data_IF_378257763715
#
_entry.id   IF_378257763715
#
_cell.length_a   1.000
_cell.length_b   1.000
_cell.length_c   1.000
_cell.angle_alpha   90.00
_cell.angle_beta   90.00
_cell.angle_gamma   90.00
#
_symmetry.space_group_name_H-M   'P 1'
#
loop_
_entity.id
_entity.type
_entity.pdbx_description
1 polymer ?
#
# COMPACT_ATOMS: atom_id res chain seq x y z
N UNK A 1 31.11 -58.11 -50.66
CA UNK A 1 31.31 -57.28 -49.74
C UNK A 1 31.05 -56.01 -49.78
N UNK A 2 31.31 -54.66 -50.68
CA UNK A 2 31.33 -53.48 -51.06
C UNK A 2 30.25 -52.52 -50.75
N UNK A 3 28.95 -53.31 -51.64
CA UNK A 3 27.61 -52.72 -51.22
C UNK A 3 27.37 -52.49 -49.81
N UNK A 4 27.42 -53.41 -49.07
CA UNK A 4 26.64 -53.66 -47.71
C UNK A 4 27.06 -52.73 -46.88
N UNK A 5 28.22 -52.14 -47.62
CA UNK A 5 28.89 -51.10 -46.58
C UNK A 5 28.08 -49.29 -47.08
N UNK A 6 28.25 -49.72 -48.23
CA UNK A 6 28.05 -48.50 -48.60
C UNK A 6 26.01 -48.09 -48.33
N UNK A 7 25.34 -49.51 -48.14
CA UNK A 7 23.75 -49.10 -47.85
C UNK A 7 23.94 -48.47 -46.26
N UNK A 8 24.65 -49.38 -45.67
CA UNK A 8 24.80 -48.73 -44.13
C UNK A 8 25.32 -47.19 -44.04
N UNK A 9 26.42 -46.62 -44.75
CA UNK A 9 26.80 -45.77 -44.48
C UNK A 9 26.06 -44.35 -44.84
N UNK A 10 25.26 -45.13 -45.88
CA UNK A 10 23.84 -44.21 -46.79
C UNK A 10 22.81 -44.17 -45.77
N UNK A 11 22.10 -45.15 -44.89
CA UNK A 11 21.35 -45.06 -44.11
C UNK A 11 22.24 -44.37 -42.65
N UNK A 12 23.19 -44.35 -41.94
CA UNK A 12 23.91 -43.29 -41.20
C UNK A 12 23.79 -42.19 -41.03
N UNK A 13 24.10 -41.86 -42.72
CA UNK A 13 24.27 -40.16 -43.13
C UNK A 13 22.78 -39.52 -43.15
N UNK A 14 21.36 -40.64 -43.57
CA UNK A 14 19.92 -40.59 -44.00
C UNK A 14 19.59 -40.10 -42.24
N UNK A 15 20.10 -40.71 -41.42
CA UNK A 15 19.75 -40.66 -39.70
C UNK A 15 20.57 -39.34 -39.30
N UNK A 16 21.97 -39.12 -39.40
CA UNK A 16 21.84 -37.86 -38.82
C UNK A 16 21.74 -36.61 -39.96
N UNK A 17 21.46 -36.51 -41.17
CA UNK A 17 21.00 -35.49 -41.77
C UNK A 17 18.88 -35.66 -41.22
N UNK A 18 18.48 -36.23 -40.66
CA UNK A 18 17.07 -36.05 -39.91
C UNK A 18 17.62 -35.31 -38.64
N UNK A 19 18.29 -36.16 -37.81
CA UNK A 19 18.79 -35.51 -36.63
C UNK A 19 18.98 -33.96 -36.60
N UNK A 20 19.56 -34.04 -37.28
CA UNK A 20 19.90 -31.98 -37.55
C UNK A 20 19.22 -31.60 -37.72
N UNK A 21 18.30 -31.93 -39.08
CA UNK A 21 16.87 -31.26 -39.07
C UNK A 21 15.86 -31.40 -38.00
N UNK A 22 15.81 -32.17 -36.95
CA UNK A 22 15.45 -32.09 -35.55
C UNK A 22 15.95 -31.18 -35.04
N UNK A 23 17.18 -31.05 -34.82
CA UNK A 23 17.80 -29.76 -34.04
C UNK A 23 17.59 -28.58 -34.50
N UNK A 24 17.89 -28.74 -35.84
CA UNK A 24 17.43 -27.16 -36.49
C UNK A 24 16.24 -26.18 -36.04
N UNK A 25 14.88 -27.01 -35.74
CA UNK A 25 13.28 -27.35 -35.59
C UNK A 25 13.55 -26.56 -34.45
N UNK A 26 14.18 -27.30 -33.23
CA UNK A 26 13.92 -27.32 -32.34
C UNK A 26 15.14 -26.45 -31.54
N UNK A 27 16.06 -25.57 -32.38
CA UNK A 27 16.67 -24.52 -31.88
C UNK A 27 15.68 -23.33 -32.55
N UNK A 28 14.93 -23.01 -33.59
CA UNK A 28 14.44 -22.11 -34.01
C UNK A 28 13.11 -22.12 -33.12
N UNK A 29 12.55 -23.11 -32.68
CA UNK A 29 11.72 -22.91 -31.64
C UNK A 29 11.75 -22.28 -29.91
N UNK A 30 13.39 -23.10 -29.86
CA UNK A 30 13.71 -22.13 -28.38
C UNK A 30 13.94 -20.61 -28.28
N UNK A 31 14.49 -20.34 -29.47
CA UNK A 31 14.86 -18.79 -30.16
C UNK A 31 13.64 -17.90 -30.15
N UNK A 32 12.46 -18.73 -30.56
CA UNK A 32 11.39 -18.25 -30.56
C UNK A 32 10.58 -17.61 -29.10
N UNK A 33 10.82 -19.00 -28.52
CA UNK A 33 9.91 -19.15 -26.89
C UNK A 33 11.08 -17.77 -26.50
N UNK A 34 12.23 -17.70 -26.39
CA UNK A 34 13.55 -16.49 -25.60
C UNK A 34 12.56 -15.28 -26.70
N UNK A 35 12.84 -15.13 -27.45
CA UNK A 35 12.01 -13.91 -27.82
C UNK A 35 10.82 -13.28 -27.94
N UNK A 36 9.53 -14.54 -27.09
CA UNK A 36 8.52 -13.87 -26.74
C UNK A 36 8.55 -13.63 -25.09
N UNK A 37 9.35 -15.08 -24.39
CA UNK A 37 10.07 -14.16 -22.87
C UNK A 37 10.33 -12.89 -22.72
N UNK A 38 11.26 -12.70 -23.39
CA UNK A 38 12.24 -11.29 -23.73
C UNK A 38 10.91 -9.93 -23.74
N UNK A 39 10.07 -10.44 -25.05
CA UNK A 39 9.21 -8.77 -24.80
C UNK A 39 8.13 -8.75 -23.95
N UNK A 40 7.64 -10.41 -22.95
CA UNK A 40 6.72 -10.12 -21.64
C UNK A 40 7.17 -9.54 -20.73
N UNK A 41 9.24 -10.10 -20.87
CA UNK A 41 9.89 -9.51 -19.22
C UNK A 41 9.98 -7.58 -19.77
N UNK A 42 10.46 -7.14 -20.65
CA UNK A 42 10.66 -6.10 -20.84
C UNK A 42 9.22 -5.06 -20.77
N UNK A 43 8.37 -5.71 -21.15
CA UNK A 43 7.11 -5.31 -20.85
C UNK A 43 6.71 -5.15 -19.22
N UNK A 44 6.34 -6.17 -18.43
CA UNK A 44 6.35 -6.02 -17.08
C UNK A 44 7.65 -5.71 -16.79
N UNK A 45 8.51 -4.97 -16.77
CA UNK A 45 9.94 -4.39 -16.33
C UNK A 45 9.34 -3.02 -16.42
N UNK A 46 8.69 -2.35 -17.44
CA UNK A 46 8.26 -1.21 -17.44
C UNK A 46 7.28 -0.64 -16.59
N UNK A 47 6.09 -2.00 -16.70
CA UNK A 47 4.63 -1.48 -15.89
C UNK A 47 5.31 -1.87 -14.28
N UNK A 48 6.27 -2.40 -14.19
CA UNK A 48 6.89 -2.45 -12.43
C UNK A 48 7.72 -1.12 -12.19
N UNK A 49 8.32 -0.43 -13.16
CA UNK A 49 8.90 0.77 -12.52
C UNK A 49 8.14 1.78 -12.84
N UNK A 50 7.04 1.88 -13.54
CA UNK A 50 5.67 3.04 -13.17
C UNK A 50 5.25 2.82 -11.97
N UNK A 51 5.00 1.86 -11.24
CA UNK A 51 4.04 1.08 -10.02
C UNK A 51 4.98 1.86 -9.22
N UNK A 52 6.32 1.61 -8.95
CA UNK A 52 7.29 1.56 -8.30
C UNK A 52 7.28 3.16 -8.27
N UNK A 53 7.49 3.87 -9.02
CA UNK A 53 7.45 5.35 -8.98
C UNK A 53 6.08 6.21 -8.34
N UNK A 54 4.92 5.64 -8.93
CA UNK A 54 3.79 6.13 -8.37
C UNK A 54 3.96 5.64 -7.09
N UNK A 55 3.93 4.61 -6.51
CA UNK A 55 4.46 4.25 -5.00
C UNK A 55 5.08 5.07 -3.97
N UNK A 56 6.72 5.25 -4.38
CA UNK A 56 7.64 6.36 -4.46
C UNK A 56 6.97 7.42 -3.92
N UNK A 57 6.06 8.35 -4.70
CA UNK A 57 5.69 9.39 -4.82
C UNK A 57 4.45 9.65 -4.24
N UNK A 58 3.81 8.55 -3.80
CA UNK A 58 2.58 8.44 -2.95
C UNK A 58 3.30 8.31 -1.35
N UNK A 59 4.17 7.67 -1.52
CA UNK A 59 4.94 7.70 -0.04
C UNK A 59 5.56 9.12 0.71
N UNK A 60 6.36 9.56 -0.25
CA UNK A 60 6.73 10.89 -0.13
C UNK A 60 5.61 12.07 0.42
N UNK A 61 4.62 11.83 -0.77
CA UNK A 61 2.85 12.68 0.24
C UNK A 61 2.54 11.97 0.88
N UNK A 62 2.40 11.01 1.98
CA UNK A 62 2.16 10.39 2.68
C UNK A 62 2.79 10.73 4.04
N UNK A 63 4.04 10.85 3.81
CA UNK A 63 5.07 11.66 4.95
C UNK A 63 5.11 12.80 5.42
N UNK A 64 4.94 13.72 4.33
CA UNK A 64 4.62 15.20 4.13
C UNK A 64 3.37 15.76 4.80
N UNK A 65 2.59 14.76 4.48
CA UNK A 65 0.98 15.04 5.25
C UNK A 65 1.60 14.31 7.05
N UNK A 66 2.01 13.48 7.03
CA UNK A 66 2.01 12.85 8.50
C UNK A 66 2.59 14.26 9.29
N UNK A 67 3.96 14.54 8.37
CA UNK A 67 4.56 15.50 9.57
C UNK A 67 4.02 17.20 9.89
N UNK A 68 2.89 17.32 8.17
CA UNK A 68 1.61 18.73 8.71
C UNK A 68 1.23 18.08 9.39
N UNK A 69 0.15 17.14 9.47
CA UNK A 69 -0.53 16.89 10.63
C UNK A 69 0.32 16.49 12.50
N UNK A 70 1.31 16.44 12.27
CA UNK A 70 2.50 16.19 13.66
C UNK A 70 2.47 17.79 13.98
N UNK A 71 2.63 18.48 13.40
CA UNK A 71 3.21 20.02 13.43
C UNK A 71 1.77 20.71 13.91
N UNK A 72 0.78 20.63 13.40
CA UNK A 72 -0.94 21.53 13.55
C UNK A 72 -1.92 20.78 14.14
N UNK A 73 -1.30 19.22 14.32
CA UNK A 73 -2.89 18.66 14.73
C UNK A 73 -3.76 17.97 14.00
N UNK A 74 -4.70 17.16 13.91
CA UNK A 74 -5.64 17.19 13.03
C UNK A 74 -7.17 18.42 14.24
N UNK A 75 -7.78 18.66 12.74
CA UNK A 75 -9.17 19.30 12.95
C UNK A 75 -9.94 18.42 12.54
N UNK A 76 -11.17 18.18 13.71
CA UNK A 76 -12.44 17.62 13.10
C UNK A 76 -13.83 18.26 13.71
N UNK A 77 -14.45 17.76 12.79
CA UNK A 77 -15.99 18.38 12.42
C UNK A 77 -17.09 17.16 13.31
N UNK A 78 -17.47 17.63 14.38
CA UNK A 78 -18.79 16.54 14.89
C UNK A 78 -19.72 17.88 14.97
N UNK A 79 -21.01 16.79 14.63
CA UNK A 79 -22.24 17.42 14.89
C UNK A 79 -22.55 17.66 16.34
N UNK A 80 -22.69 18.52 16.38
CA UNK A 80 -23.12 18.94 18.27
C UNK A 80 -24.95 18.51 18.30
N UNK A 81 -24.75 17.37 19.30
CA UNK A 81 -26.73 17.11 19.64
C UNK A 81 -26.78 17.83 21.37
N UNK A 82 -26.39 18.92 21.34
CA UNK A 82 -26.71 19.58 22.61
C UNK A 82 -25.45 18.44 23.92
N UNK A 83 -24.56 18.49 23.45
CA UNK A 83 -24.04 17.85 24.15
C UNK A 83 -23.25 18.83 25.33
N UNK A 84 -23.04 18.31 26.82
CA UNK A 84 -22.91 18.94 27.74
C UNK A 84 -21.34 20.04 27.73
N UNK A 85 -20.97 20.32 26.97
CA UNK A 85 -19.84 20.69 26.65
C UNK A 85 -19.46 22.19 26.30
N UNK A 86 -18.62 22.48 26.63
CA UNK A 86 -17.97 23.90 26.42
C UNK A 86 -16.79 23.96 25.49
N UNK A 87 -16.22 25.17 25.04
CA UNK A 87 -15.16 25.59 24.61
C UNK A 87 -14.08 25.20 25.29
N UNK A 88 -12.84 24.00 25.08
CA UNK A 88 -11.81 24.30 26.09
C UNK A 88 -11.86 23.09 26.60
N UNK A 89 -12.71 22.31 26.86
CA UNK A 89 -13.20 21.01 27.36
C UNK A 89 -12.20 20.06 26.90
N UNK A 90 -11.45 19.45 28.08
CA UNK A 90 -10.80 18.00 27.04
C UNK A 90 -11.54 17.20 26.86
N UNK A 91 -11.02 16.35 26.04
CA UNK A 91 -12.20 14.95 25.20
C UNK A 91 -11.24 14.02 25.59
N UNK A 92 -11.01 12.90 25.54
CA UNK A 92 -10.16 11.36 25.55
C UNK A 92 -10.84 10.52 24.53
N UNK A 93 -9.72 9.90 23.80
CA UNK A 93 -10.41 8.61 23.15
C UNK A 93 -10.50 7.19 23.89
N UNK A 94 -10.88 6.33 23.48
CA UNK A 94 -11.33 5.10 23.82
C UNK A 94 -11.49 4.09 23.22
N UNK A 95 -9.90 2.89 23.03
CA UNK A 95 -10.67 1.86 22.56
C UNK A 95 -11.64 0.89 22.52
N UNK A 96 -12.38 0.57 22.00
CA UNK A 96 -13.43 -0.26 22.25
C UNK A 96 -14.07 -0.97 20.88
N UNK A 97 -13.92 -2.65 20.89
CA UNK A 97 -14.40 -3.45 20.20
C UNK A 97 -13.66 -2.99 18.37
N UNK A 98 -12.48 -2.47 18.77
CA UNK A 98 -11.29 -2.16 18.13
C UNK A 98 -11.51 -0.80 17.10
N UNK A 99 -12.50 -0.07 17.72
CA UNK A 99 -12.32 1.03 17.10
C UNK A 99 -12.45 2.13 17.73
N UNK A 100 -12.03 3.83 17.77
CA UNK A 100 -11.73 4.75 18.18
C UNK A 100 -12.77 5.19 18.96
N UNK A 101 -13.08 6.08 19.94
CA UNK A 101 -14.60 6.29 20.46
C UNK A 101 -13.80 7.56 20.94
N UNK A 102 -14.27 8.77 21.05
CA UNK A 102 -14.52 10.40 21.14
C UNK A 102 -15.49 10.34 22.69
N UNK A 103 -14.86 10.55 23.84
CA UNK A 103 -15.37 10.59 25.00
C UNK A 103 -15.25 11.93 25.74
N UNK A 104 -16.05 13.30 26.16
CA UNK A 104 -16.46 13.55 27.27
C UNK A 104 -15.48 13.18 28.38
N UNK A 105 -14.87 14.46 29.51
CA UNK A 105 -14.58 13.99 31.08
C UNK A 105 -15.76 13.18 31.59
N UNK A 106 -17.04 13.39 31.36
CA UNK A 106 -18.00 12.97 32.23
C UNK A 106 -18.61 12.19 31.00
N UNK A 107 -17.43 10.59 30.63
CA UNK A 107 -17.91 9.34 29.59
C UNK A 107 -19.03 9.64 28.93
N UNK A 108 -19.35 11.06 28.13
CA UNK A 108 -20.53 10.57 27.12
C UNK A 108 -19.92 10.59 25.86
N UNK A 109 -20.18 9.90 25.00
CA UNK A 109 -19.85 9.84 23.81
C UNK A 109 -20.38 10.62 22.60
N UNK A 110 -19.17 11.09 22.39
CA UNK A 110 -19.00 12.39 21.01
C UNK A 110 -19.32 11.93 19.84
N UNK A 111 -18.15 10.62 19.33
CA UNK A 111 -18.07 10.19 18.50
C UNK A 111 -17.04 8.87 18.35
N UNK A 112 -17.62 8.01 17.12
CA UNK A 112 -17.24 6.82 16.82
C UNK A 112 -16.84 6.88 15.69
N UNK A 113 -15.05 6.96 15.64
CA UNK A 113 -14.52 6.64 14.43
C UNK A 113 -14.79 5.61 13.58
N UNK A 114 -15.76 5.32 11.99
CA UNK A 114 -15.31 4.39 11.50
C UNK A 114 -13.87 3.74 11.02
N UNK A 115 -13.64 2.11 10.68
CA UNK A 115 -12.58 1.33 11.10
C UNK A 115 -11.20 1.78 10.07
N UNK A 116 -11.57 2.15 8.86
CA UNK A 116 -10.36 3.23 8.33
C UNK A 116 -9.59 4.36 9.14
N UNK A 117 -10.29 4.91 9.23
CA UNK A 117 -10.18 6.71 10.47
C UNK A 117 -9.67 5.57 11.74
N UNK A 118 -9.98 4.55 12.27
CA UNK A 118 -9.42 4.17 13.62
C UNK A 118 -8.01 3.18 13.08
N UNK A 119 -8.05 2.94 11.87
CA UNK A 119 -6.44 2.35 11.67
C UNK A 119 -5.31 3.75 11.69
N UNK A 120 -6.11 4.68 10.88
CA UNK A 120 -5.10 6.24 10.93
C UNK A 120 -5.23 6.53 12.31
N UNK A 121 -6.03 6.90 13.27
CA UNK A 121 -5.83 7.22 14.34
C UNK A 121 -4.60 6.40 15.01
N UNK A 122 -5.24 5.32 15.17
CA UNK A 122 -4.06 4.27 15.83
C UNK A 122 -2.47 4.80 15.40
N UNK A 123 -2.55 4.48 14.36
CA UNK A 123 -1.01 4.60 13.98
C UNK A 123 -0.44 5.84 14.22
N UNK A 124 -1.42 7.37 14.43
CA UNK A 124 -0.85 8.43 14.56
C UNK A 124 -0.78 9.03 16.18
N UNK A 125 -1.28 8.05 17.12
CA UNK A 125 -0.87 8.14 18.85
C UNK A 125 -0.41 6.99 19.42
N UNK A 126 -0.06 6.32 18.65
CA UNK A 126 0.75 4.57 19.42
C UNK A 126 2.16 5.23 19.80
N UNK A 127 2.17 4.94 21.15
CA UNK A 127 3.12 5.39 22.17
C UNK A 127 3.73 6.78 21.91
N UNK A 128 2.38 7.81 21.79
CA UNK A 128 2.64 8.78 21.80
C UNK A 128 1.92 9.89 22.44
N UNK A 129 2.07 10.28 23.83
CA UNK A 129 0.98 11.37 24.23
C UNK A 129 0.27 12.78 22.97
N UNK A 130 -0.79 12.72 23.57
CA UNK A 130 -1.86 13.24 22.79
C UNK A 130 -2.54 14.24 23.72
N UNK A 131 -3.56 15.15 23.09
CA UNK A 131 -4.28 16.50 23.22
C UNK A 131 -5.42 16.75 22.64
N UNK A 132 -6.44 16.14 23.00
CA UNK A 132 -7.50 16.47 22.37
C UNK A 132 -8.79 17.47 22.49
N UNK A 133 -8.96 18.56 22.59
CA UNK A 133 -10.01 19.39 23.00
C UNK A 133 -11.24 20.08 21.95
N UNK A 134 -11.86 20.84 22.51
CA UNK A 134 -12.54 21.41 21.65
C UNK A 134 -12.22 22.70 21.45
N UNK A 135 -12.18 23.17 20.38
CA UNK A 135 -11.65 24.00 20.03
C UNK A 135 -12.69 25.80 19.99
N UNK A 136 -13.91 24.93 19.29
CA UNK A 136 -14.80 25.88 19.11
C UNK A 136 -16.00 25.17 18.92
N UNK A 137 -17.19 26.29 19.13
CA UNK A 137 -18.66 25.22 19.25
C UNK A 137 -19.81 26.36 18.88
N UNK A 138 -19.84 26.09 17.12
CA UNK A 138 -20.44 26.62 16.36
C UNK A 138 -21.82 26.15 15.83
N UNK A 139 -23.30 26.68 16.85
CA UNK A 139 -24.44 26.20 17.25
C UNK A 139 -24.52 24.55 16.34
N UNK A 140 -24.91 23.74 15.79
CA UNK A 140 -24.75 22.40 15.88
C UNK A 140 -23.23 21.80 15.08
N UNK A 141 -22.27 22.22 15.64
CA UNK A 141 -21.25 21.77 14.86
C UNK A 141 -20.10 22.29 15.95
N UNK A 142 -19.33 20.73 16.67
CA UNK A 142 -17.97 20.78 17.68
C UNK A 142 -16.83 20.84 16.91
N UNK A 143 -15.83 21.51 16.75
CA UNK A 143 -14.53 21.67 16.53
C UNK A 143 -14.09 21.29 17.41
N UNK A 144 -13.29 19.75 16.84
CA UNK A 144 -12.47 19.50 17.84
C UNK A 144 -10.66 19.73 16.54
N UNK A 145 -9.47 19.23 18.18
CA UNK A 145 -8.07 19.45 17.80
C UNK A 145 -7.95 18.55 19.02
N UNK A 146 -7.22 17.51 17.71
CA UNK A 146 -6.06 16.38 18.38
C UNK A 146 -4.71 17.05 17.97
N UNK A 147 -3.97 17.29 19.21
CA UNK A 147 -2.59 17.37 18.93
C UNK A 147 -1.70 16.28 19.43
N UNK A 148 -0.76 16.02 18.91
CA UNK A 148 0.49 14.89 19.65
C UNK A 148 1.43 16.21 20.49
N UNK A 149 1.99 15.65 21.55
CA UNK A 149 2.83 16.05 22.37
C UNK A 149 3.98 15.64 21.52
N UNK A 150 5.10 16.56 21.46
CA UNK A 150 6.13 16.46 21.01
C UNK A 150 6.91 16.05 22.17
N UNK A 151 7.03 14.89 22.44
CA UNK A 151 8.30 14.65 23.41
C UNK A 151 9.95 15.22 22.82
N UNK A 152 9.83 16.34 23.14
CA UNK A 152 11.01 16.76 22.97
C UNK A 152 12.49 15.64 23.98
N UNK A 153 13.34 14.97 23.20
CA UNK A 153 14.14 14.51 24.13
C UNK A 153 15.52 15.24 23.43
#
# INVERSE_FOLDING_TARGET
MSYFKEDFINNYIKEKSKEIKKLEKSKNQYIAEIEKCNKIFKYNKLKYNKIAYNNKELADKYEKLKHIFYKRGIILYIRNKNYNVNEWDNLHLKLEYNNYYIYTKNNELLYKFHEEETSVIREMIYNKPYSLIITRIDGNVLKLQLRLKLVNK
#
